data_IF_684956301718
#
_entry.id   IF_684956301718
#
_cell.length_a   1.000
_cell.length_b   1.000
_cell.length_c   1.000
_cell.angle_alpha   90.00
_cell.angle_beta   90.00
_cell.angle_gamma   90.00
#
_symmetry.space_group_name_H-M   'P 1'
#
loop_
_entity.id
_entity.type
_entity.pdbx_description
1 polymer ?
#
# COMPACT_ATOMS: atom_id res chain seq x y z
N UNK A 1 -63.49 3.49 37.97
CA UNK A 1 -63.29 5.11 38.37
C UNK A 1 -62.35 4.81 39.22
N UNK A 2 -61.08 4.78 38.39
CA UNK A 2 -59.65 4.96 39.31
C UNK A 2 -58.64 4.81 38.40
N UNK A 3 -58.30 6.20 37.82
CA UNK A 3 -56.70 6.34 37.14
C UNK A 3 -55.89 7.68 37.36
N UNK A 4 -55.03 7.08 38.69
CA UNK A 4 -54.62 8.63 38.85
C UNK A 4 -53.32 8.70 38.55
N UNK A 5 -52.60 9.23 38.47
CA UNK A 5 -51.12 9.72 38.45
C UNK A 5 -50.16 9.09 39.16
N UNK A 6 -49.29 8.05 37.79
CA UNK A 6 -48.04 8.38 38.44
C UNK A 6 -47.19 8.67 36.98
N UNK A 7 -47.34 10.35 36.99
CA UNK A 7 -46.18 11.01 36.06
C UNK A 7 -45.89 12.19 37.02
N UNK A 8 -44.58 12.06 36.47
CA UNK A 8 -43.99 13.64 36.87
C UNK A 8 -42.67 13.43 37.99
N UNK A 9 -41.68 12.54 38.34
CA UNK A 9 -40.32 12.50 38.63
C UNK A 9 -39.01 12.42 37.85
N UNK A 10 -39.12 12.64 36.40
CA UNK A 10 -37.94 12.59 35.89
C UNK A 10 -37.20 13.63 34.84
N UNK A 11 -35.93 14.09 35.37
CA UNK A 11 -35.41 15.03 34.65
C UNK A 11 -35.58 16.52 34.95
N UNK A 12 -34.24 16.75 36.07
CA UNK A 12 -33.76 18.06 36.07
C UNK A 12 -32.52 17.75 37.09
N UNK A 13 -31.61 16.58 36.79
CA UNK A 13 -29.98 16.81 37.07
C UNK A 13 -29.48 16.23 36.52
N UNK A 14 -29.35 16.54 35.10
CA UNK A 14 -28.24 15.89 34.05
C UNK A 14 -27.66 17.07 33.20
N UNK A 15 -28.27 18.87 33.66
CA UNK A 15 -27.41 19.21 32.59
C UNK A 15 -26.06 19.83 33.11
N UNK A 16 -25.73 19.57 34.42
CA UNK A 16 -24.37 20.36 34.95
C UNK A 16 -23.28 18.96 35.04
N UNK A 17 -23.60 17.67 34.73
CA UNK A 17 -22.87 16.34 34.66
C UNK A 17 -22.94 16.72 32.95
N UNK A 18 -23.06 16.84 32.30
CA UNK A 18 -22.97 17.39 30.50
C UNK A 18 -22.09 18.34 30.25
N UNK A 19 -22.33 19.65 31.43
CA UNK A 19 -21.32 20.44 30.72
C UNK A 19 -20.41 19.96 31.11
N UNK A 20 -20.17 19.93 32.77
CA UNK A 20 -18.48 19.36 33.29
C UNK A 20 -17.70 18.08 32.72
N UNK A 21 -18.69 17.29 31.79
CA UNK A 21 -18.22 16.54 30.69
C UNK A 21 -17.34 17.07 29.59
N UNK A 22 -17.70 18.14 28.83
CA UNK A 22 -17.72 18.76 27.74
C UNK A 22 -16.17 19.99 28.04
N UNK A 23 -16.24 20.60 29.61
CA UNK A 23 -15.09 21.07 29.93
C UNK A 23 -14.23 20.07 29.89
N UNK A 24 -14.32 19.04 30.57
CA UNK A 24 -13.37 18.04 30.62
C UNK A 24 -12.75 17.49 29.41
N UNK A 25 -13.41 17.34 28.60
CA UNK A 25 -12.87 17.27 27.10
C UNK A 25 -12.10 17.98 26.35
N UNK A 26 -12.96 19.28 26.36
CA UNK A 26 -12.03 20.63 25.48
C UNK A 26 -10.77 20.03 26.42
N UNK A 27 -10.36 19.88 28.13
CA UNK A 27 -9.09 20.44 28.72
C UNK A 27 -7.96 19.35 28.60
N UNK A 28 -8.58 17.90 28.08
CA UNK A 28 -7.82 16.37 27.58
C UNK A 28 -7.30 17.13 26.51
N UNK A 29 -8.68 17.78 25.14
CA UNK A 29 -8.74 18.28 23.73
C UNK A 29 -7.24 19.29 23.80
N UNK A 30 -6.98 20.28 24.59
CA UNK A 30 -6.29 20.96 24.18
C UNK A 30 -4.72 20.27 24.83
N UNK A 31 -5.01 20.40 26.08
CA UNK A 31 -3.37 19.18 26.40
C UNK A 31 -3.17 18.25 25.61
N UNK A 32 -3.43 17.62 24.72
CA UNK A 32 -3.33 16.44 23.32
C UNK A 32 -2.52 17.70 22.51
N UNK A 33 -3.17 18.39 21.88
CA UNK A 33 -2.52 19.43 21.00
C UNK A 33 -1.23 19.72 21.41
N UNK A 34 -1.19 20.48 22.41
CA UNK A 34 0.02 21.71 23.30
C UNK A 34 1.09 19.94 23.31
N UNK A 35 0.94 18.81 23.53
CA UNK A 35 1.82 17.40 23.71
C UNK A 35 2.40 17.09 22.17
N UNK A 36 1.36 17.39 21.23
CA UNK A 36 1.62 17.38 19.50
C UNK A 36 2.90 18.26 19.37
N UNK A 37 2.29 19.18 19.85
CA UNK A 37 2.90 20.83 19.05
C UNK A 37 4.79 20.39 19.49
N UNK A 38 4.85 20.36 21.03
CA UNK A 38 6.05 19.95 21.58
C UNK A 38 6.91 18.45 21.03
N UNK A 39 6.02 17.82 20.67
CA UNK A 39 6.45 16.51 19.74
C UNK A 39 7.01 17.07 18.18
N UNK A 40 6.05 17.59 17.75
CA UNK A 40 6.68 17.82 16.51
C UNK A 40 8.16 19.32 16.61
N UNK A 41 8.38 20.35 17.22
CA UNK A 41 9.18 20.82 17.59
C UNK A 41 10.41 20.28 17.58
N UNK A 42 10.51 18.78 18.67
CA UNK A 42 11.68 18.19 18.76
C UNK A 42 11.72 17.48 16.99
N UNK A 43 10.65 16.74 16.56
CA UNK A 43 11.36 16.51 15.75
C UNK A 43 12.02 17.12 14.47
N UNK A 44 11.22 18.69 14.53
CA UNK A 44 12.10 19.83 13.51
C UNK A 44 13.81 20.30 13.63
N UNK A 45 13.91 20.29 15.53
CA UNK A 45 15.15 20.51 15.76
C UNK A 45 15.66 18.98 15.79
N UNK A 46 15.54 17.60 15.64
CA UNK A 46 16.43 16.33 15.39
C UNK A 46 16.44 16.49 13.41
N UNK A 47 15.24 16.89 12.78
CA UNK A 47 15.92 17.37 11.33
C UNK A 47 16.58 18.38 10.98
N UNK A 48 16.61 19.32 11.79
CA UNK A 48 17.56 20.52 11.27
C UNK A 48 18.85 19.97 11.86
N UNK A 49 19.43 19.08 13.23
CA UNK A 49 20.61 18.61 13.48
C UNK A 49 21.37 17.66 12.18
N UNK A 50 20.71 16.64 12.22
CA UNK A 50 20.59 15.75 10.98
C UNK A 50 20.97 16.27 9.90
N UNK A 51 20.44 17.19 9.05
CA UNK A 51 20.39 17.61 8.00
C UNK A 51 22.10 18.70 8.37
N UNK A 52 22.33 19.36 9.27
CA UNK A 52 23.29 19.85 9.40
C UNK A 52 24.77 18.85 9.12
N UNK A 53 24.76 17.49 9.82
CA UNK A 53 25.60 16.85 9.69
C UNK A 53 25.95 16.04 9.06
N UNK A 54 24.76 15.92 7.82
CA UNK A 54 25.03 15.56 6.61
C UNK A 54 25.43 16.26 5.62
N UNK A 55 25.19 17.56 5.82
CA UNK A 55 26.42 18.70 4.95
C UNK A 55 27.71 18.70 5.50
N UNK A 56 27.92 18.31 6.25
CA UNK A 56 29.25 18.82 7.11
C UNK A 56 30.05 16.80 6.44
N UNK A 57 29.45 16.14 6.57
CA UNK A 57 29.90 14.49 5.69
C UNK A 57 29.81 14.83 4.59
N UNK A 58 29.18 15.84 4.23
CA UNK A 58 29.41 15.58 2.33
C UNK A 58 30.44 16.36 2.03
N UNK A 59 30.72 17.45 3.17
CA UNK A 59 32.32 18.65 2.78
C UNK A 59 33.04 17.71 2.83
N UNK A 60 33.27 16.84 4.13
CA UNK A 60 34.61 16.11 4.50
C UNK A 60 34.77 15.01 3.64
N UNK A 61 33.76 14.20 2.80
CA UNK A 61 34.50 13.45 1.57
C UNK A 61 34.32 13.90 0.31
N UNK A 62 34.23 15.32 -0.23
CA UNK A 62 35.02 15.98 -0.92
C UNK A 62 36.14 16.30 -0.54
N UNK A 63 36.26 17.41 0.54
CA UNK A 63 38.42 17.00 0.80
C UNK A 63 38.60 15.93 0.67
N UNK A 64 38.17 14.57 1.46
CA UNK A 64 39.14 13.75 0.77
C UNK A 64 39.20 12.98 -0.30
N UNK A 65 38.13 13.19 -1.04
CA UNK A 65 38.48 13.34 -2.46
C UNK A 65 39.17 14.02 -3.69
N UNK A 66 39.11 15.50 -2.94
CA UNK A 66 40.25 16.18 -3.57
C UNK A 66 41.81 16.08 -3.27
N UNK A 67 41.87 15.54 -1.96
CA UNK A 67 42.81 15.56 -1.60
C UNK A 67 43.67 13.79 -1.88
N UNK A 68 43.17 12.99 -2.75
CA UNK A 68 43.20 11.97 -3.24
C UNK A 68 44.01 12.16 -5.50
N UNK A 69 43.37 13.01 -5.63
CA UNK A 69 43.56 13.47 -6.91
C UNK A 69 44.76 13.67 -7.09
N UNK A 70 45.11 15.06 -6.03
CA UNK A 70 46.76 15.78 -6.51
C UNK A 70 48.03 14.94 -6.06
N UNK A 71 48.18 13.48 -5.48
CA UNK A 71 48.62 12.74 -5.26
C UNK A 71 49.47 11.93 -6.77
N UNK A 72 48.50 11.92 -7.60
CA UNK A 72 48.93 10.65 -8.67
C UNK A 72 48.81 11.32 -9.64
N UNK A 73 49.69 12.09 -10.07
CA UNK A 73 50.24 12.64 -11.53
C UNK A 73 52.13 11.87 -11.95
N UNK A 74 51.52 10.95 -12.41
CA UNK A 74 52.64 10.15 -12.98
C UNK A 74 52.20 8.63 -12.83
N UNK A 75 50.98 8.33 -13.66
CA UNK A 75 51.08 6.69 -14.44
C UNK A 75 50.28 6.86 -15.36
N UNK A 76 50.61 6.49 -16.91
CA UNK A 76 49.58 6.60 -18.25
C UNK A 76 49.35 5.31 -18.04
N UNK A 77 47.70 5.36 -18.36
CA UNK A 77 47.49 4.18 -19.41
C UNK A 77 45.95 3.25 -18.34
N UNK A 78 44.89 2.97 -19.40
CA UNK A 78 43.68 2.22 -19.12
C UNK A 78 43.07 2.97 -18.06
N UNK A 79 42.26 3.54 -18.34
CA UNK A 79 40.66 3.85 -18.00
C UNK A 79 39.64 3.48 -18.51
N UNK A 80 39.51 2.01 -18.05
CA UNK A 80 38.18 1.63 -18.23
C UNK A 80 37.20 2.50 -17.88
N UNK A 81 36.15 2.53 -18.63
CA UNK A 81 34.90 3.70 -18.59
C UNK A 81 34.11 3.58 -17.25
N UNK A 82 34.26 4.06 -15.71
CA UNK A 82 33.73 3.76 -14.60
C UNK A 82 32.53 4.97 -14.70
N UNK A 83 31.48 4.40 -14.79
CA UNK A 83 30.22 5.16 -14.78
C UNK A 83 30.27 5.89 -13.43
N UNK A 84 30.27 7.34 -14.00
CA UNK A 84 30.22 8.81 -12.94
C UNK A 84 29.57 8.96 -11.80
N UNK A 85 30.04 9.73 -10.96
CA UNK A 85 29.39 10.88 -9.94
C UNK A 85 27.88 10.76 -9.93
N UNK A 86 27.51 10.23 -11.51
CA UNK A 86 26.13 10.78 -11.68
C UNK A 86 24.99 9.44 -10.94
N UNK A 87 25.85 8.27 -11.32
CA UNK A 87 25.05 6.78 -10.63
C UNK A 87 24.99 6.84 -9.25
N UNK A 88 25.82 7.20 -8.34
CA UNK A 88 26.14 8.01 -7.09
C UNK A 88 24.93 9.02 -6.75
N UNK A 89 24.73 9.79 -7.40
CA UNK A 89 23.78 11.06 -7.14
C UNK A 89 22.77 10.16 -7.41
N UNK A 90 22.48 9.79 -8.14
CA UNK A 90 21.00 8.81 -8.76
C UNK A 90 20.49 8.08 -7.24
N UNK A 91 21.50 7.16 -6.93
CA UNK A 91 21.76 6.23 -5.97
C UNK A 91 20.98 7.24 -4.86
N UNK A 92 21.33 7.67 -4.37
CA UNK A 92 21.16 9.06 -2.90
C UNK A 92 20.29 9.65 -3.16
N UNK A 93 19.20 9.60 -4.37
CA UNK A 93 18.17 10.55 -4.36
C UNK A 93 17.11 9.34 -4.45
N UNK A 94 17.17 8.17 -4.62
CA UNK A 94 16.39 6.80 -4.74
C UNK A 94 16.44 6.70 -3.01
N UNK A 95 17.16 7.06 -2.57
CA UNK A 95 16.81 6.39 -0.91
C UNK A 95 16.96 7.65 -0.47
N UNK A 96 16.70 9.00 -0.62
CA UNK A 96 16.03 10.01 0.25
C UNK A 96 14.38 9.70 -0.25
N UNK A 97 14.06 9.45 -1.73
CA UNK A 97 12.90 9.01 -1.76
C UNK A 97 11.96 7.83 -0.78
N UNK A 98 12.95 6.79 -0.56
CA UNK A 98 12.25 5.57 0.35
C UNK A 98 12.02 5.94 1.69
N UNK A 99 12.86 6.75 2.39
CA UNK A 99 12.98 7.09 3.39
C UNK A 99 11.64 8.16 3.92
N UNK A 100 11.11 9.29 2.79
CA UNK A 100 10.16 9.79 2.64
C UNK A 100 9.01 9.04 2.34
N UNK A 101 8.70 8.16 1.81
CA UNK A 101 7.43 7.10 1.52
C UNK A 101 7.62 6.29 2.85
N UNK A 102 8.54 5.58 3.42
CA UNK A 102 8.43 5.13 4.64
C UNK A 102 7.51 5.86 5.33
N UNK A 103 7.80 7.18 6.00
CA UNK A 103 7.81 8.30 6.91
C UNK A 103 6.15 8.57 6.54
N UNK A 104 5.83 8.62 4.99
CA UNK A 104 4.34 8.71 5.07
C UNK A 104 3.32 7.68 5.24
N UNK A 105 4.06 6.26 4.84
CA UNK A 105 3.59 5.16 5.23
C UNK A 105 2.97 4.72 6.74
N UNK A 106 4.25 4.90 7.62
CA UNK A 106 3.82 4.71 9.04
C UNK A 106 2.94 5.80 9.77
N UNK A 107 2.57 7.03 9.45
CA UNK A 107 1.94 8.11 9.68
C UNK A 107 0.29 7.60 8.93
N UNK A 108 0.39 7.13 8.44
CA UNK A 108 -1.41 6.96 7.99
C UNK A 108 -1.66 5.54 7.36
N UNK A 109 -0.87 4.44 8.19
CA UNK A 109 -1.39 3.40 7.89
C UNK A 109 -2.12 3.28 8.98
N UNK A 110 -3.38 3.19 9.08
CA UNK A 110 -4.65 2.99 10.35
C UNK A 110 -4.06 1.04 10.86
N UNK A 111 -3.58 0.68 11.53
CA UNK A 111 -4.47 -0.34 11.84
C UNK A 111 -6.10 -0.72 12.36
N UNK A 112 -6.59 -1.34 11.05
CA UNK A 112 -7.76 -1.48 10.99
C UNK A 112 -7.65 -3.06 11.30
N UNK A 113 -8.16 -3.29 12.75
CA UNK A 113 -7.94 -4.93 12.62
C UNK A 113 -9.10 -5.44 11.74
N UNK A 114 -9.28 -6.15 10.93
CA UNK A 114 -9.60 -7.00 10.08
C UNK A 114 -10.91 -7.85 10.64
N UNK A 115 -10.53 -8.43 11.54
CA UNK A 115 -11.55 -9.06 12.65
C UNK A 115 -12.98 -8.55 12.82
N UNK A 116 -13.76 -7.54 12.77
CA UNK A 116 -14.89 -7.10 13.40
C UNK A 116 -15.77 -6.56 12.17
N UNK A 117 -15.62 -6.68 10.79
CA UNK A 117 -17.12 -6.26 9.74
C UNK A 117 -17.33 -6.93 9.70
N UNK A 118 -18.72 -7.20 10.87
CA UNK A 118 -20.28 -7.98 10.66
C UNK A 118 -21.50 -8.06 9.91
N UNK A 119 -21.36 -9.23 9.58
CA UNK A 119 -22.72 -9.56 8.83
C UNK A 119 -22.47 -9.92 7.89
N UNK A 120 -22.13 -10.83 6.65
CA UNK A 120 -21.80 -11.11 5.25
C UNK A 120 -23.27 -10.74 4.47
N UNK A 121 -24.43 -10.19 5.22
CA UNK A 121 -25.75 -10.27 4.34
C UNK A 121 -25.70 -8.82 3.93
N UNK A 122 -24.86 -8.29 4.56
CA UNK A 122 -24.75 -6.16 4.17
C UNK A 122 -24.15 -6.72 2.51
N UNK A 123 -22.73 -7.05 2.53
CA UNK A 123 -22.02 -7.13 1.41
C UNK A 123 -22.67 -7.56 0.07
N UNK A 124 -24.17 -8.57 0.26
CA UNK A 124 -24.90 -8.89 -0.57
C UNK A 124 -26.00 -7.90 -1.21
N UNK A 125 -26.13 -7.14 0.08
CA UNK A 125 -27.53 -6.27 -0.57
C UNK A 125 -27.39 -5.21 -1.03
N UNK A 126 -25.74 -4.60 -0.49
CA UNK A 126 -25.49 -3.02 -0.99
C UNK A 126 -24.02 -2.77 -2.18
N UNK A 127 -24.19 -2.02 -2.76
CA UNK A 127 -22.90 -1.95 -3.61
C UNK A 127 -21.97 -1.20 -2.52
N UNK A 128 -20.57 -1.47 -2.71
CA UNK A 128 -19.15 -0.69 -1.81
C UNK A 128 -19.43 0.70 -1.74
N UNK A 129 -20.46 1.52 -2.95
CA UNK A 129 -20.53 3.39 -2.82
C UNK A 129 -21.84 3.58 -1.96
N UNK A 130 -22.72 2.37 -1.94
CA UNK A 130 -24.03 2.65 -1.08
C UNK A 130 -23.85 2.82 0.61
N UNK A 131 -22.71 2.23 0.77
CA UNK A 131 -21.72 1.70 1.88
C UNK A 131 -20.98 2.88 2.76
N UNK A 132 -19.97 2.56 1.59
CA UNK A 132 -18.89 3.60 1.82
C UNK A 132 -18.74 5.64 1.29
N UNK A 133 -19.71 5.62 0.66
CA UNK A 133 -19.91 6.70 -0.22
C UNK A 133 -18.69 6.65 -1.34
N UNK A 134 -19.00 7.63 -2.38
CA UNK A 134 -18.20 7.93 -3.70
C UNK A 134 -16.61 7.92 -3.28
N UNK A 135 -16.13 7.04 -4.49
CA UNK A 135 -14.52 6.64 -4.64
C UNK A 135 -14.49 8.27 -5.31
N UNK A 136 -13.38 8.79 -4.39
CA UNK A 136 -12.25 9.93 -5.11
C UNK A 136 -11.24 9.27 -6.23
N UNK A 137 -11.55 9.28 -7.20
CA UNK A 137 -10.83 9.06 -8.63
C UNK A 137 -9.49 10.76 -9.11
N UNK A 138 -9.99 11.60 -8.90
CA UNK A 138 -9.85 12.25 -9.78
C UNK A 138 -8.17 13.21 -9.01
N UNK A 139 -7.93 12.95 -7.89
CA UNK A 139 -6.83 13.17 -7.38
C UNK A 139 -5.57 12.06 -7.85
N UNK A 140 -5.93 11.21 -7.84
CA UNK A 140 -5.19 9.80 -8.23
C UNK A 140 -4.97 10.02 -9.73
N UNK A 141 -6.09 10.21 -10.74
CA UNK A 141 -5.80 10.26 -11.79
C UNK A 141 -4.47 11.46 -12.07
N UNK A 142 -4.66 12.57 -11.43
CA UNK A 142 -4.03 13.66 -11.61
C UNK A 142 -2.67 13.75 -11.30
N UNK A 143 -2.43 12.39 -10.44
CA UNK A 143 -0.87 12.00 -9.89
C UNK A 143 -0.50 11.10 -10.65
N UNK A 144 -1.34 10.08 -11.42
CA UNK A 144 -0.73 9.15 -12.79
C UNK A 144 -0.53 9.97 -13.87
N UNK A 145 -0.96 11.02 -13.76
CA UNK A 145 -0.96 12.05 -15.34
C UNK A 145 0.54 12.54 -15.35
N UNK A 146 1.05 12.52 -14.02
CA UNK A 146 2.32 13.30 -13.74
C UNK A 146 3.63 12.23 -14.04
N UNK A 147 3.06 10.84 -14.27
CA UNK A 147 4.19 10.06 -14.74
C UNK A 147 4.20 10.13 -16.32
N UNK A 148 5.68 10.46 -16.42
CA UNK A 148 6.11 10.66 -18.08
C UNK A 148 4.53 9.64 -19.53
N UNK A 149 5.24 8.79 -19.28
CA UNK A 149 4.37 7.69 -19.97
C UNK A 149 2.78 7.77 -20.18
N UNK A 150 2.35 8.37 -19.36
CA UNK A 150 1.17 7.98 -18.72
C UNK A 150 0.14 9.77 -18.88
N UNK A 151 0.93 10.34 -19.28
CA UNK A 151 0.59 11.49 -20.03
C UNK A 151 -0.82 11.84 -20.76
N UNK A 152 -2.07 11.97 -19.75
CA UNK A 152 -3.01 11.74 -21.23
C UNK A 152 -3.43 10.34 -21.46
N UNK A 153 -2.93 9.07 -20.95
CA UNK A 153 -3.00 7.97 -21.69
C UNK A 153 -4.58 7.46 -21.09
N UNK A 154 -5.43 6.91 -21.95
CA UNK A 154 -6.76 6.60 -22.13
C UNK A 154 -6.68 5.44 -21.11
N UNK A 155 -5.76 5.13 -20.63
CA UNK A 155 -5.52 3.07 -19.85
C UNK A 155 -5.65 3.88 -18.39
N UNK A 156 -5.23 4.99 -18.21
CA UNK A 156 -5.74 5.97 -16.78
C UNK A 156 -7.36 6.27 -16.84
N UNK A 157 -7.71 6.75 -17.39
CA UNK A 157 -9.20 6.98 -17.93
C UNK A 157 -9.70 6.32 -17.32
N UNK A 158 -9.23 4.60 -18.45
CA UNK A 158 -10.29 3.80 -18.14
C UNK A 158 -10.16 2.59 -16.87
N UNK A 159 -8.73 2.97 -16.05
CA UNK A 159 -8.82 2.11 -14.91
C UNK A 159 -9.51 2.80 -13.88
N UNK A 160 -9.42 3.64 -13.67
CA UNK A 160 -10.31 4.81 -12.64
C UNK A 160 -11.63 5.02 -12.90
N UNK A 161 -12.20 4.95 -14.41
CA UNK A 161 -13.81 4.86 -14.27
C UNK A 161 -13.92 3.30 -14.07
N UNK A 162 -13.05 2.49 -14.14
CA UNK A 162 -13.36 0.84 -13.63
C UNK A 162 -13.68 0.71 -12.42
N UNK A 163 -12.88 1.29 -11.22
CA UNK A 163 -12.61 1.54 -10.00
C UNK A 163 -14.35 2.13 -9.55
N UNK A 164 -14.86 3.44 -10.45
CA UNK A 164 -16.11 3.78 -10.06
C UNK A 164 -17.15 3.03 -10.20
N UNK A 165 -17.12 2.10 -11.15
CA UNK A 165 -18.16 1.41 -11.62
C UNK A 165 -18.15 0.13 -10.82
N UNK A 166 -17.05 -0.34 -10.34
CA UNK A 166 -16.85 -1.51 -9.62
C UNK A 166 -17.26 -1.28 -8.36
N UNK A 167 -17.84 -0.20 -7.47
CA UNK A 167 -18.09 0.55 -6.45
C UNK A 167 -19.26 0.74 -6.65
N UNK A 168 -20.33 0.70 -7.82
CA UNK A 168 -21.35 0.33 -7.71
C UNK A 168 -21.97 -0.68 -8.27
N UNK A 169 -21.28 -1.90 -8.52
CA UNK A 169 -21.84 -3.65 -8.17
C UNK A 169 -22.38 -3.76 -7.30
N UNK A 170 -23.01 -4.49 -7.91
CA UNK A 170 -24.57 -5.09 -6.40
C UNK A 170 -23.97 -6.79 -6.76
N UNK A 171 -23.55 -6.84 -8.32
CA UNK A 171 -23.77 -8.50 -8.16
C UNK A 171 -22.21 -8.92 -9.12
N UNK A 172 -21.84 -9.85 -8.24
CA UNK A 172 -20.71 -10.89 -8.22
C UNK A 172 -20.10 -11.21 -9.58
N UNK A 173 -20.78 -11.31 -10.40
CA UNK A 173 -20.28 -11.57 -11.68
C UNK A 173 -20.03 -10.27 -13.00
N UNK A 174 -20.71 -9.58 -12.45
CA UNK A 174 -20.66 -7.94 -13.04
C UNK A 174 -19.36 -7.86 -12.68
N UNK A 175 -19.16 -7.64 -11.15
CA UNK A 175 -17.92 -7.21 -10.24
C UNK A 175 -16.76 -8.03 -10.56
N UNK A 176 -16.53 -9.19 -11.33
CA UNK A 176 -15.90 -9.53 -11.03
C UNK A 176 -15.53 -9.27 -12.74
N UNK A 177 -16.15 -9.21 -13.90
CA UNK A 177 -15.91 -9.01 -15.16
C UNK A 177 -15.50 -6.98 -15.14
N UNK A 178 -15.67 -6.65 -14.54
CA UNK A 178 -15.05 -5.38 -14.22
C UNK A 178 -13.63 -5.66 -13.05
N UNK A 179 -13.51 -5.96 -12.23
CA UNK A 179 -11.86 -6.36 -11.77
C UNK A 179 -11.20 -6.62 -13.44
N UNK A 180 -11.35 -7.96 -13.41
CA UNK A 180 -10.81 -8.69 -14.59
C UNK A 180 -10.60 -7.47 -15.89
N UNK A 181 -11.16 -6.40 -15.98
CA UNK A 181 -10.87 -5.76 -16.80
C UNK A 181 -9.91 -4.53 -16.24
N UNK A 182 -9.99 -4.17 -14.70
CA UNK A 182 -9.31 -3.20 -14.32
C UNK A 182 -7.56 -4.20 -14.08
N UNK A 183 -7.24 -5.39 -14.15
CA UNK A 183 -6.21 -6.18 -14.10
C UNK A 183 -5.51 -5.92 -15.49
N UNK A 184 -6.37 -5.82 -16.55
CA UNK A 184 -6.22 -6.16 -18.09
C UNK A 184 -5.46 -4.11 -18.53
N UNK A 185 -6.19 -3.45 -17.64
CA UNK A 185 -5.87 -2.40 -18.11
C UNK A 185 -4.73 -1.67 -17.53
N UNK A 186 -4.58 -2.18 -16.03
CA UNK A 186 -3.37 -2.11 -15.10
C UNK A 186 -1.55 -2.86 -15.75
N UNK A 187 -1.91 -4.17 -16.73
CA UNK A 187 -1.59 -4.54 -17.44
C UNK A 187 -0.81 -4.03 -18.64
N UNK A 188 -1.61 -2.61 -19.02
CA UNK A 188 -1.20 -2.54 -20.27
C UNK A 188 -0.58 -1.26 -19.57
N UNK A 189 -0.68 -0.67 -19.05
CA UNK A 189 -0.12 0.75 -18.28
C UNK A 189 1.33 0.09 -17.91
N UNK A 190 1.26 -1.16 -17.10
CA UNK A 190 2.87 -1.76 -16.70
C UNK A 190 3.70 -1.60 -18.34
N UNK A 191 2.97 -2.12 -19.43
CA UNK A 191 3.45 -2.52 -20.53
C UNK A 191 4.43 -1.36 -21.48
N UNK A 192 3.28 -0.17 -21.19
CA UNK A 192 4.07 1.34 -21.48
C UNK A 192 4.93 2.04 -20.57
N UNK A 193 4.98 1.38 -19.45
CA UNK A 193 5.67 2.15 -18.10
C UNK A 193 7.66 1.18 -18.38
N UNK A 194 8.46 2.47 -18.21
CA UNK A 194 9.71 2.04 -17.81
C UNK A 194 9.82 1.31 -16.08
N UNK A 195 10.87 0.54 -16.03
CA UNK A 195 10.78 0.04 -14.28
C UNK A 195 10.58 1.25 -12.92
N UNK A 196 11.29 2.58 -12.98
CA UNK A 196 11.07 3.55 -12.48
C UNK A 196 9.34 3.91 -12.55
N UNK A 197 8.67 4.03 -13.68
CA UNK A 197 7.56 4.14 -13.99
C UNK A 197 6.67 3.54 -13.50
N UNK A 198 6.60 2.47 -13.61
CA UNK A 198 5.73 1.28 -12.91
C UNK A 198 6.13 1.29 -11.51
N UNK A 199 7.05 1.43 -11.19
CA UNK A 199 6.83 1.76 -9.09
C UNK A 199 6.05 2.87 -8.93
N UNK A 200 6.08 4.27 -9.59
CA UNK A 200 5.79 5.58 -9.39
C UNK A 200 3.86 5.29 -9.73
N UNK A 201 3.91 3.85 -10.83
CA UNK A 201 2.27 3.88 -10.50
C UNK A 201 1.49 3.13 -9.36
N UNK A 202 2.09 2.15 -9.32
CA UNK A 202 2.11 1.04 -8.51
C UNK A 202 2.05 2.25 -7.16
N UNK A 203 2.83 2.85 -6.47
CA UNK A 203 2.39 3.79 -5.32
C UNK A 203 1.74 4.42 -5.51
N UNK A 204 0.94 5.17 -6.60
CA UNK A 204 -0.48 5.99 -6.84
C UNK A 204 -1.44 5.00 -6.23
N UNK A 205 -1.76 3.49 -7.27
CA UNK A 205 -2.49 2.59 -6.80
C UNK A 205 -2.68 2.14 -5.36
N UNK A 206 -1.61 2.03 -4.79
CA UNK A 206 -1.02 1.51 -2.68
C UNK A 206 -2.14 2.72 -2.32
N UNK A 207 -1.96 3.85 -2.49
CA UNK A 207 -2.21 5.02 -2.37
C UNK A 207 -3.64 5.07 -2.20
N UNK A 208 -4.19 5.43 -3.38
CA UNK A 208 -5.97 4.89 -3.43
C UNK A 208 -6.50 3.62 -3.29
N UNK A 209 -5.44 2.38 -3.18
CA UNK A 209 -6.36 1.48 -2.06
C UNK A 209 -6.22 1.80 -0.50
N UNK A 210 -5.24 2.55 -0.53
CA UNK A 210 -5.33 2.98 1.20
C UNK A 210 -6.73 3.75 1.57
N UNK A 211 -7.15 4.48 1.13
CA UNK A 211 -7.10 5.83 0.86
C UNK A 211 -9.21 5.09 0.74
N UNK A 212 -8.70 4.21 -0.14
CA UNK A 212 -10.70 3.37 -0.28
C UNK A 212 -10.65 2.08 0.28
N UNK A 213 -9.61 1.57 1.29
CA UNK A 213 -9.55 0.41 1.86
C UNK A 213 -10.73 -0.77 1.87
N UNK A 214 -11.99 0.32 2.53
CA UNK A 214 -12.98 -0.13 2.43
C UNK A 214 -13.93 -0.85 1.35
N UNK A 215 -13.68 -0.15 0.43
CA UNK A 215 -14.05 -0.54 -1.11
C UNK A 215 -13.18 -1.55 -1.52
N UNK A 216 -12.28 -1.74 -1.34
CA UNK A 216 -11.74 -2.72 -1.88
C UNK A 216 -11.64 -3.79 -0.95
N UNK A 217 -11.81 -4.09 0.44
CA UNK A 217 -12.46 -5.21 0.87
C UNK A 217 -13.54 -5.61 0.81
N UNK A 218 -14.56 -4.78 0.27
CA UNK A 218 -16.06 -5.03 0.11
C UNK A 218 -15.87 -5.65 -1.25
N UNK A 219 -15.27 -5.10 -1.93
CA UNK A 219 -14.85 -6.18 -3.76
C UNK A 219 -13.94 -7.46 -3.45
N UNK A 220 -12.92 -7.54 -2.74
CA UNK A 220 -12.20 -8.64 -2.25
C UNK A 220 -13.36 -9.64 -1.83
N UNK A 221 -13.90 -9.25 -0.23
CA UNK A 221 -15.45 -10.39 0.28
C UNK A 221 -16.48 -10.67 -1.10
N UNK A 222 -16.79 -9.48 -2.01
CA UNK A 222 -17.96 -9.88 -2.65
C UNK A 222 -17.00 -11.01 -3.86
N UNK A 223 -16.10 -11.04 -4.13
CA UNK A 223 -15.41 -11.73 -5.41
C UNK A 223 -14.85 -13.54 -5.24
N UNK A 224 -14.16 -13.22 -3.53
CA UNK A 224 -13.82 -14.29 -2.90
C UNK A 224 -14.60 -15.39 -2.29
N UNK A 225 -15.70 -14.75 -1.39
CA UNK A 225 -16.13 -15.37 -0.42
C UNK A 225 -17.29 -16.46 -1.30
N UNK A 226 -17.86 -16.19 -2.68
CA UNK A 226 -18.69 -17.58 -3.30
C UNK A 226 -17.51 -18.44 -4.05
N UNK A 227 -16.18 -18.03 -4.06
CA UNK A 227 -14.97 -18.48 -5.40
C UNK A 227 -14.04 -19.80 -4.33
N UNK A 228 -13.89 -19.46 -2.81
CA UNK A 228 -13.00 -19.97 -2.24
C UNK A 228 -13.23 -21.45 -1.39
N UNK A 229 -12.90 -22.11 -2.07
CA UNK A 229 -12.79 -23.21 -1.72
C UNK A 229 -11.08 -23.64 -1.51
N UNK A 230 -10.50 -23.55 -0.46
CA UNK A 230 -9.00 -23.28 -0.30
C UNK A 230 -8.85 -25.02 -0.69
N UNK A 231 -8.07 -25.34 -2.32
CA UNK A 231 -7.92 -26.62 -2.60
C UNK A 231 -6.47 -26.82 -1.85
N UNK A 232 -6.25 -27.13 -0.95
CA UNK A 232 -5.26 -28.09 -0.03
C UNK A 232 -4.85 -29.01 -1.34
N UNK A 233 -4.03 -28.21 -2.04
CA UNK A 233 -3.36 -29.08 -2.95
C UNK A 233 -1.73 -29.88 -2.60
N UNK A 234 -1.44 -30.44 -2.13
CA UNK A 234 -0.17 -30.90 -1.47
C UNK A 234 0.27 -30.62 -2.81
N UNK A 235 1.41 -29.09 -2.48
CA UNK A 235 2.74 -29.12 -3.74
C UNK A 235 3.51 -29.88 -3.47
N UNK A 236 3.44 -31.19 -4.67
CA UNK A 236 4.96 -31.92 -4.68
C UNK A 236 6.06 -30.73 -4.97
N UNK A 237 7.39 -30.67 -4.85
CA UNK A 237 8.27 -29.48 -5.05
C UNK A 237 8.80 -30.04 -6.59
N UNK A 238 8.89 -31.41 -6.82
CA UNK A 238 9.49 -31.81 -8.43
C UNK A 238 8.43 -31.43 -9.21
N UNK A 239 7.66 -30.91 -9.04
CA UNK A 239 6.95 -30.42 -10.35
C UNK A 239 6.28 -28.66 -10.33
N UNK A 240 7.79 -28.31 -9.83
CA UNK A 240 7.74 -26.39 -10.22
C UNK A 240 8.65 -26.29 -11.28
N UNK A 241 8.73 -25.48 -12.33
CA UNK A 241 9.91 -25.10 -13.05
C UNK A 241 10.70 -24.07 -12.34
N UNK A 242 11.92 -24.59 -12.72
CA UNK A 242 13.08 -23.91 -11.78
C UNK A 242 12.97 -22.23 -11.53
N UNK A 243 12.47 -20.85 -12.66
CA UNK A 243 12.04 -20.13 -12.49
C UNK A 243 11.16 -20.16 -11.10
N UNK A 244 10.13 -20.47 -10.66
CA UNK A 244 9.04 -20.50 -9.97
C UNK A 244 9.89 -20.97 -8.57
N UNK A 245 10.71 -22.05 -8.53
CA UNK A 245 11.63 -22.59 -7.52
C UNK A 245 12.14 -21.32 -6.96
N UNK A 246 13.12 -20.94 -8.07
CA UNK A 246 13.96 -19.48 -7.65
C UNK A 246 13.13 -18.42 -6.74
N UNK A 247 11.89 -18.21 -7.23
CA UNK A 247 10.83 -17.48 -6.68
C UNK A 247 10.72 -17.74 -5.61
N UNK A 248 10.16 -18.63 -5.15
CA UNK A 248 9.70 -19.49 -3.90
C UNK A 248 11.05 -19.69 -3.06
N UNK A 249 11.67 -19.75 -3.14
CA UNK A 249 13.14 -19.81 -2.07
C UNK A 249 13.64 -18.20 -2.22
N UNK A 250 13.55 -17.56 -3.35
CA UNK A 250 13.60 -15.98 -2.68
C UNK A 250 12.75 -15.40 -1.65
N UNK A 251 11.32 -15.37 -2.19
CA UNK A 251 10.27 -14.80 -1.04
C UNK A 251 10.01 -15.62 0.34
N UNK A 252 10.24 -17.25 0.34
CA UNK A 252 10.72 -17.59 1.82
C UNK A 252 11.54 -16.75 2.73
N UNK A 253 13.01 -16.20 1.96
CA UNK A 253 13.73 -15.60 2.68
C UNK A 253 13.42 -14.22 3.67
N UNK A 254 12.27 -13.93 2.98
CA UNK A 254 11.72 -12.96 3.30
C UNK A 254 11.10 -12.72 5.03
N UNK A 255 11.65 -12.21 6.15
CA UNK A 255 11.57 -12.33 7.32
C UNK A 255 9.81 -12.19 7.77
N UNK A 256 9.33 -11.47 7.03
CA UNK A 256 7.59 -11.83 7.33
C UNK A 256 6.86 -12.60 6.88
N UNK A 257 7.16 -13.67 6.62
CA UNK A 257 6.55 -14.75 5.94
C UNK A 257 6.69 -15.78 6.46
N UNK A 258 7.39 -15.93 7.92
CA UNK A 258 8.11 -17.08 8.56
C UNK A 258 6.76 -17.85 8.86
N UNK A 259 5.76 -17.70 9.34
CA UNK A 259 4.49 -18.14 9.63
C UNK A 259 3.46 -18.51 8.66
N UNK A 260 3.70 -18.04 7.38
CA UNK A 260 2.68 -18.38 6.24
C UNK A 260 3.18 -18.59 5.00
N UNK A 261 4.77 -19.75 4.92
CA UNK A 261 4.69 -20.29 4.03
C UNK A 261 3.77 -21.48 3.53
N UNK A 262 2.59 -21.11 3.47
CA UNK A 262 1.45 -21.96 2.92
C UNK A 262 0.76 -21.71 2.45
N UNK A 263 1.15 -19.89 2.52
CA UNK A 263 0.12 -19.16 1.44
C UNK A 263 1.18 -18.84 0.19
N UNK A 264 2.57 -18.85 0.56
CA UNK A 264 3.37 -18.92 -0.81
C UNK A 264 3.32 -19.82 -1.53
N UNK A 265 3.39 -20.91 -1.07
CA UNK A 265 3.04 -22.32 -1.55
C UNK A 265 2.35 -22.43 -2.61
N UNK A 266 0.84 -21.95 -1.92
CA UNK A 266 -0.27 -21.88 -2.87
C UNK A 266 -0.26 -20.90 -4.15
N UNK A 267 0.43 -19.70 -3.83
CA UNK A 267 0.73 -18.96 -4.67
C UNK A 267 1.45 -19.39 -5.94
N UNK A 268 2.68 -20.20 -5.63
CA UNK A 268 3.38 -20.67 -6.41
C UNK A 268 2.62 -22.09 -7.32
N UNK A 269 2.07 -22.61 -6.61
CA UNK A 269 1.00 -23.99 -7.10
C UNK A 269 -0.05 -22.71 -8.52
N UNK A 270 -0.37 -22.06 -8.37
CA UNK A 270 -1.39 -21.31 -9.35
C UNK A 270 0.00 -20.44 -9.81
N UNK A 271 0.89 -20.07 -9.95
CA UNK A 271 1.96 -19.68 -10.84
C UNK A 271 2.38 -20.45 -11.98
N UNK A 272 2.27 -21.82 -11.52
CA UNK A 272 3.11 -23.25 -12.14
C UNK A 272 1.91 -23.93 -13.17
N UNK A 273 0.59 -23.20 -12.79
CA UNK A 273 -0.63 -23.38 -13.76
C UNK A 273 -0.74 -23.17 -14.81
N UNK A 274 0.32 -22.23 -15.31
CA UNK A 274 0.79 -21.73 -16.95
C UNK A 274 -0.53 -20.71 -17.66
N UNK A 275 -1.06 -21.29 -18.88
CA UNK A 275 -1.78 -20.20 -19.54
C UNK A 275 -3.46 -21.18 -18.91
N UNK A 276 -3.34 -21.76 -18.52
CA UNK A 276 -4.72 -22.77 -17.83
C UNK A 276 -5.62 -22.02 -17.35
N UNK A 277 -5.29 -20.47 -17.19
CA UNK A 277 -6.07 -20.23 -16.00
C UNK A 277 -7.28 -19.86 -16.38
N UNK A 278 -8.49 -19.97 -15.25
CA UNK A 278 -9.64 -20.00 -14.94
C UNK A 278 -9.76 -18.63 -14.44
N UNK A 279 -10.95 -17.95 -14.62
CA UNK A 279 -11.33 -16.61 -14.22
C UNK A 279 -11.12 -16.86 -12.52
N UNK A 280 -11.79 -18.03 -11.90
CA UNK A 280 -11.55 -17.93 -10.44
C UNK A 280 -9.90 -18.06 -10.18
N UNK A 281 -8.77 -18.68 -11.08
CA UNK A 281 -7.90 -18.54 -10.70
C UNK A 281 -7.01 -17.14 -10.54
N UNK A 282 -7.71 -16.42 -11.79
CA UNK A 282 -6.58 -15.55 -11.42
C UNK A 282 -7.11 -14.58 -10.13
N UNK A 283 -8.29 -14.80 -9.89
CA UNK A 283 -8.84 -14.19 -8.60
C UNK A 283 -8.12 -14.66 -7.23
N UNK A 284 -8.00 -15.95 -6.98
CA UNK A 284 -7.31 -16.60 -6.44
C UNK A 284 -5.73 -16.07 -6.40
N UNK A 285 -5.31 -15.69 -7.49
CA UNK A 285 -3.57 -15.52 -7.24
C UNK A 285 -3.45 -14.12 -6.86
N UNK A 286 -4.52 -13.11 -7.20
CA UNK A 286 -4.58 -12.06 -6.61
C UNK A 286 -4.62 -11.92 -5.47
N UNK A 287 -5.85 -12.80 -4.68
CA UNK A 287 -6.30 -12.32 -3.22
C UNK A 287 -4.78 -12.70 -2.38
N UNK A 288 -4.33 -14.19 -3.19
CA UNK A 288 -2.68 -14.72 -2.33
C UNK A 288 -1.92 -13.72 -2.68
N UNK A 289 -1.47 -12.92 -3.71
CA UNK A 289 -0.47 -11.95 -4.26
C UNK A 289 -0.67 -10.61 -3.00
N UNK A 290 -2.23 -10.06 -2.53
CA UNK A 290 -2.50 -9.34 -1.67
C UNK A 290 -2.47 -9.71 -0.53
N UNK A 291 -2.62 -10.99 0.11
CA UNK A 291 -2.83 -11.99 1.01
C UNK A 291 -0.84 -11.95 1.36
N UNK A 292 -0.10 -11.92 0.70
CA UNK A 292 0.90 -12.04 0.97
C UNK A 292 1.33 -10.77 1.53
N UNK A 293 1.57 -9.85 0.43
CA UNK A 293 1.93 -8.28 0.67
C UNK A 293 1.55 -7.91 1.86
N UNK A 294 0.31 -8.06 2.15
CA UNK A 294 -0.04 -7.51 3.96
C UNK A 294 0.75 -7.98 4.94
N UNK A 295 1.52 -9.41 4.75
CA UNK A 295 2.05 -9.55 5.77
C UNK A 295 4.10 -9.32 5.42
N UNK A 296 4.18 -8.48 4.46
CA UNK A 296 5.69 -7.18 4.28
C UNK A 296 5.59 -6.59 6.08
N UNK A 297 6.54 -6.78 6.26
CA UNK A 297 6.71 -6.13 7.78
C UNK A 297 7.12 -4.55 7.43
N UNK A 298 7.67 -4.50 6.55
CA UNK A 298 7.60 -2.78 5.65
C UNK A 298 8.40 -3.05 4.18
N UNK A 299 8.61 -1.52 3.77
CA UNK A 299 8.79 -1.92 2.32
C UNK A 299 9.52 -2.64 1.10
N UNK A 300 11.07 -2.26 2.46
CA UNK A 300 11.91 -3.47 1.81
C UNK A 300 11.57 -4.92 1.45
N UNK A 301 10.57 -5.18 2.28
CA UNK A 301 10.31 -6.78 2.30
C UNK A 301 9.43 -7.10 0.79
N UNK A 302 8.58 -5.60 0.99
CA UNK A 302 7.52 -5.83 -0.48
C UNK A 302 8.42 -5.62 -1.37
N UNK A 303 9.39 -5.13 -1.53
CA UNK A 303 10.79 -4.64 -3.08
C UNK A 303 10.85 -5.71 -3.18
N UNK A 304 11.15 -6.57 -2.47
CA UNK A 304 12.29 -7.94 -2.42
C UNK A 304 11.43 -8.78 -3.12
N UNK A 305 10.15 -9.00 -2.48
CA UNK A 305 9.24 -9.64 -2.76
C UNK A 305 8.88 -9.53 -4.56
N UNK A 306 8.77 -8.01 -5.06
CA UNK A 306 8.38 -7.67 -5.63
C UNK A 306 9.67 -8.21 -7.17
N UNK A 307 10.66 -7.99 -6.56
CA UNK A 307 11.83 -8.34 -7.70
C UNK A 307 11.99 -9.89 -7.31
N UNK A 308 11.63 -10.96 -6.84
CA UNK A 308 11.68 -12.41 -7.02
C UNK A 308 10.68 -12.90 -7.85
#
# INVERSE_FOLDING_TARGET
MELQLATSKCGMLNGDSLFQRILELNFSASALRARKQSYLFQLEEKVAKLTSENVALRLRIQLMTQSQTTSNTESLAEQAFCPSLECANQIQLFQQRILHLEERFHRNSPEIAMDDFGDNNLTAKFSAEQLYGRIDVQSFKAKAFLIPPLKNAKNVDRIFGLFVKVSKARNIEIARSLLLKIMREHGRIQQKCGIIDRMNFIDVLAEFNTKHHAHVIHWCKMCIEHSFVPKQTPIIEKDLPPSILKFRTSVRKISGFSQSLTIIDELCHFLNAGDEYTIEDIFQVNYLLHSTLNQCKNIEERTRFWLA
#
